data_IF_102246972608
#
_entry.id   IF_102246972608
#
_cell.length_a   1.000
_cell.length_b   1.000
_cell.length_c   1.000
_cell.angle_alpha   90.00
_cell.angle_beta   90.00
_cell.angle_gamma   90.00
#
_symmetry.space_group_name_H-M   'P 1'
#
loop_
_entity.id
_entity.type
_entity.pdbx_description
1 polymer ?
#
# COMPACT_ATOMS: atom_id res chain seq x y z
N UNK A 1 -52.13 -88.54 20.86
CA UNK A 1 -52.70 -87.90 21.95
C UNK A 1 -52.09 -86.34 21.72
N UNK A 2 -53.19 -85.31 21.59
CA UNK A 2 -53.29 -84.00 21.45
C UNK A 2 -52.31 -82.94 20.13
N UNK A 3 -53.29 -82.59 19.46
CA UNK A 3 -54.39 -81.30 19.29
C UNK A 3 -52.79 -80.10 19.58
N UNK A 4 -52.83 -79.23 19.26
CA UNK A 4 -53.63 -78.16 18.18
C UNK A 4 -52.53 -76.87 17.69
N UNK A 5 -53.21 -76.26 16.56
CA UNK A 5 -53.65 -74.93 15.93
C UNK A 5 -52.91 -74.18 15.19
N UNK A 6 -53.46 -73.52 13.94
CA UNK A 6 -53.52 -73.03 12.63
C UNK A 6 -52.88 -71.42 13.18
N UNK A 7 -52.15 -71.02 12.46
CA UNK A 7 -52.18 -69.52 11.95
C UNK A 7 -51.57 -69.61 10.78
N UNK A 8 -51.99 -69.29 9.77
CA UNK A 8 -51.86 -68.31 8.35
C UNK A 8 -50.72 -67.66 7.63
N UNK A 9 -51.01 -67.89 5.89
CA UNK A 9 -49.95 -67.32 4.99
C UNK A 9 -49.57 -65.77 5.37
N UNK A 10 -48.79 -65.00 5.28
CA UNK A 10 -48.51 -63.55 4.48
C UNK A 10 -47.53 -63.86 3.70
N UNK A 11 -47.81 -63.68 2.37
CA UNK A 11 -46.24 -63.06 1.03
C UNK A 11 -45.69 -62.01 1.31
N UNK A 12 -44.61 -62.38 1.25
CA UNK A 12 -43.35 -61.03 1.40
C UNK A 12 -42.40 -60.64 0.09
N UNK A 13 -43.11 -59.15 -0.08
CA UNK A 13 -43.14 -58.63 -1.83
C UNK A 13 -41.48 -58.45 -1.93
N UNK A 14 -41.09 -58.88 -2.84
CA UNK A 14 -39.85 -58.35 -3.34
C UNK A 14 -38.94 -56.56 -3.71
N UNK A 15 -38.48 -56.01 -3.16
CA UNK A 15 -38.37 -54.18 -2.33
C UNK A 15 -37.47 -54.09 -3.73
N UNK A 16 -37.28 -53.36 -4.90
CA UNK A 16 -36.64 -52.70 -5.68
C UNK A 16 -36.24 -51.39 -5.00
N UNK A 17 -34.62 -51.17 -5.21
CA UNK A 17 -34.23 -50.05 -4.40
C UNK A 17 -34.90 -48.63 -5.22
N UNK A 18 -35.06 -47.83 -4.94
CA UNK A 18 -35.68 -46.36 -5.08
C UNK A 18 -34.55 -45.45 -5.27
N UNK A 19 -34.54 -45.19 -6.83
CA UNK A 19 -33.40 -44.51 -7.61
C UNK A 19 -33.37 -43.22 -7.19
N UNK A 20 -33.69 -42.54 -6.09
CA UNK A 20 -34.28 -41.31 -5.27
C UNK A 20 -33.65 -40.61 -4.65
N UNK A 21 -32.35 -41.59 -3.76
CA UNK A 21 -31.38 -41.34 -2.71
C UNK A 21 -30.29 -40.49 -3.20
N UNK A 22 -29.76 -40.46 -4.38
CA UNK A 22 -28.69 -40.20 -4.87
C UNK A 22 -28.43 -38.74 -5.71
N UNK A 23 -29.66 -38.03 -6.19
CA UNK A 23 -29.46 -36.66 -6.48
C UNK A 23 -29.58 -35.82 -5.41
N UNK A 24 -29.78 -35.49 -4.29
CA UNK A 24 -29.37 -35.24 -3.33
C UNK A 24 -28.15 -34.93 -2.70
N UNK A 25 -27.50 -36.06 -2.10
CA UNK A 25 -25.68 -35.96 -1.96
C UNK A 25 -24.99 -35.31 -2.49
N UNK A 26 -25.67 -35.37 -3.83
CA UNK A 26 -24.42 -34.48 -5.10
C UNK A 26 -24.20 -33.22 -5.35
N UNK A 27 -25.32 -32.71 -5.12
CA UNK A 27 -26.15 -31.24 -5.07
C UNK A 27 -25.84 -30.53 -3.60
N UNK A 28 -25.55 -31.41 -2.90
CA UNK A 28 -24.85 -30.60 -1.11
C UNK A 28 -23.62 -30.25 -1.41
N UNK A 29 -22.47 -31.74 -1.97
CA UNK A 29 -21.43 -31.35 -1.88
C UNK A 29 -20.99 -30.16 -3.05
N UNK A 30 -21.81 -30.01 -3.81
CA UNK A 30 -21.06 -29.13 -4.84
C UNK A 30 -21.37 -27.81 -4.12
N UNK A 31 -22.81 -27.07 -3.04
CA UNK A 31 -22.66 -25.95 -2.91
C UNK A 31 -21.57 -25.41 -1.40
N UNK A 32 -21.53 -27.05 -0.59
CA UNK A 32 -20.36 -27.12 0.35
C UNK A 32 -18.74 -26.94 0.09
N UNK A 33 -18.60 -27.59 -1.45
CA UNK A 33 -17.17 -27.68 -1.82
C UNK A 33 -16.79 -26.58 -2.38
N UNK A 34 -17.71 -25.40 -2.95
CA UNK A 34 -18.05 -24.07 -3.59
C UNK A 34 -17.39 -22.65 -2.18
N UNK A 35 -18.70 -22.84 -1.42
CA UNK A 35 -17.87 -22.15 -0.45
C UNK A 35 -16.75 -22.24 0.41
N UNK A 36 -16.36 -23.59 0.47
CA UNK A 36 -14.76 -24.05 1.39
C UNK A 36 -13.55 -23.76 0.23
N UNK A 37 -13.92 -23.55 -1.18
CA UNK A 37 -13.01 -22.89 -1.74
C UNK A 37 -12.89 -21.21 -2.00
N UNK A 38 -14.10 -21.14 -1.54
CA UNK A 38 -14.36 -19.40 -1.62
C UNK A 38 -13.75 -18.87 -0.53
N UNK A 39 -14.49 -19.66 0.70
CA UNK A 39 -13.69 -19.17 2.42
C UNK A 39 -11.89 -19.18 2.32
N UNK A 40 -11.72 -19.83 1.72
CA UNK A 40 -10.00 -20.15 1.36
C UNK A 40 -9.33 -19.29 0.35
N UNK A 41 -9.48 -19.14 -0.49
CA UNK A 41 -8.88 -18.31 -1.53
C UNK A 41 -9.55 -16.83 -1.74
N UNK A 42 -10.67 -16.65 -1.34
CA UNK A 42 -10.88 -14.97 -1.88
C UNK A 42 -11.98 -14.86 -3.08
N UNK A 43 -11.49 -15.89 -4.10
CA UNK A 43 -11.36 -15.61 -5.25
C UNK A 43 -13.80 -15.24 -5.96
N UNK A 44 -13.74 -14.59 -6.91
CA UNK A 44 -15.42 -14.88 -6.79
C UNK A 44 -16.15 -15.85 -7.07
N UNK A 45 -17.59 -16.07 -6.94
CA UNK A 45 -18.55 -17.11 -6.75
C UNK A 45 -17.79 -17.73 -8.34
N UNK A 46 -18.23 -16.92 -9.62
CA UNK A 46 -18.09 -17.69 -10.53
C UNK A 46 -16.79 -18.25 -10.86
N UNK A 47 -15.68 -17.47 -10.62
CA UNK A 47 -14.46 -17.96 -10.27
C UNK A 47 -14.09 -19.59 -9.97
N UNK A 48 -14.54 -19.67 -8.86
CA UNK A 48 -14.38 -20.44 -7.64
C UNK A 48 -15.20 -21.99 -7.96
N UNK A 49 -16.65 -21.55 -8.65
CA UNK A 49 -17.80 -22.71 -9.86
C UNK A 49 -16.76 -23.27 -10.62
N UNK A 50 -16.23 -22.60 -11.98
CA UNK A 50 -15.35 -22.56 -12.94
C UNK A 50 -14.17 -23.54 -12.68
N UNK A 51 -14.21 -23.77 -11.77
CA UNK A 51 -12.60 -24.01 -11.42
C UNK A 51 -13.12 -25.40 -10.68
N UNK A 52 -14.01 -25.40 -9.84
CA UNK A 52 -14.49 -26.83 -9.77
C UNK A 52 -15.19 -27.64 -10.71
N UNK A 53 -16.29 -27.21 -11.80
CA UNK A 53 -16.40 -27.48 -12.61
C UNK A 53 -15.24 -28.46 -13.56
N UNK A 54 -14.47 -27.61 -13.69
CA UNK A 54 -13.21 -27.91 -14.36
C UNK A 54 -12.60 -28.84 -14.41
N UNK A 55 -12.46 -29.30 -12.57
CA UNK A 55 -11.35 -30.34 -11.97
C UNK A 55 -12.67 -31.44 -11.32
N UNK A 56 -13.53 -31.28 -11.73
CA UNK A 56 -14.50 -32.21 -11.08
C UNK A 56 -14.68 -32.33 -9.40
N UNK A 57 -15.22 -31.11 -8.79
CA UNK A 57 -14.67 -31.04 -7.85
C UNK A 57 -13.40 -31.23 -6.81
N UNK A 58 -12.53 -31.27 -7.27
CA UNK A 58 -11.38 -31.72 -6.32
C UNK A 58 -10.94 -30.12 -6.20
N UNK A 59 -10.78 -30.04 -4.80
CA UNK A 59 -10.63 -28.69 -4.42
C UNK A 59 -9.45 -28.35 -4.64
N UNK A 60 -8.07 -28.95 -4.57
CA UNK A 60 -6.45 -28.63 -4.47
C UNK A 60 -6.15 -28.44 -6.06
N UNK A 61 -6.69 -28.92 -6.75
CA UNK A 61 -6.67 -29.05 -8.12
C UNK A 61 -7.41 -27.67 -8.93
N UNK A 62 -8.94 -27.41 -8.18
CA UNK A 62 -9.28 -25.93 -8.46
C UNK A 62 -8.39 -25.10 -7.85
N UNK A 63 -7.81 -24.99 -6.60
CA UNK A 63 -6.99 -23.76 -5.80
C UNK A 63 -5.70 -23.29 -6.76
N UNK A 64 -5.49 -24.67 -7.30
CA UNK A 64 -4.15 -24.40 -8.05
C UNK A 64 -4.39 -23.64 -9.50
N UNK A 65 -5.39 -24.12 -10.16
CA UNK A 65 -6.20 -23.04 -11.07
C UNK A 65 -6.18 -22.03 -10.85
N UNK A 66 -7.15 -21.42 -9.78
CA UNK A 66 -7.68 -20.37 -9.94
C UNK A 66 -6.56 -19.63 -9.62
N UNK A 67 -4.82 -20.17 -8.43
CA UNK A 67 -3.82 -19.18 -8.37
C UNK A 67 -3.14 -18.65 -10.06
N UNK A 68 -3.03 -19.82 -11.11
CA UNK A 68 -2.52 -19.42 -12.11
C UNK A 68 -3.71 -19.05 -13.30
N UNK A 69 -4.28 -18.75 -12.68
CA UNK A 69 -5.39 -17.71 -13.39
C UNK A 69 -5.39 -16.36 -12.72
N UNK A 70 -5.17 -16.48 -11.77
CA UNK A 70 -5.68 -15.40 -10.79
C UNK A 70 -4.96 -14.17 -11.17
N UNK A 71 -3.39 -14.06 -12.19
CA UNK A 71 -2.69 -13.35 -12.77
C UNK A 71 -3.07 -12.54 -13.98
N UNK A 72 -3.60 -13.47 -15.02
CA UNK A 72 -4.37 -12.80 -16.63
C UNK A 72 -5.65 -12.51 -16.35
N UNK A 73 -6.47 -13.43 -15.47
CA UNK A 73 -7.42 -12.58 -15.24
C UNK A 73 -7.57 -11.26 -14.09
N UNK A 74 -6.40 -10.90 -13.73
CA UNK A 74 -6.39 -9.83 -12.69
C UNK A 74 -5.59 -8.20 -13.96
N UNK A 75 -4.64 -9.09 -14.84
CA UNK A 75 -4.25 -8.16 -15.89
C UNK A 75 -5.50 -7.90 -16.82
N UNK A 76 -6.23 -8.89 -17.77
CA UNK A 76 -7.44 -8.28 -17.92
C UNK A 76 -8.44 -7.68 -17.41
N UNK A 77 -8.75 -7.69 -16.23
CA UNK A 77 -9.41 -6.70 -15.63
C UNK A 77 -8.71 -5.50 -15.60
N UNK A 78 -7.48 -5.36 -15.08
CA UNK A 78 -6.48 -3.76 -15.17
C UNK A 78 -7.05 -3.16 -16.67
N UNK A 79 -6.90 -3.88 -17.59
CA UNK A 79 -6.95 -3.61 -18.89
C UNK A 79 -8.36 -2.68 -19.10
N UNK A 80 -9.25 -3.63 -18.59
CA UNK A 80 -10.80 -3.12 -18.78
C UNK A 80 -11.47 -1.74 -17.42
N UNK A 81 -10.50 -1.58 -16.93
CA UNK A 81 -10.49 -0.87 -15.53
C UNK A 81 -9.53 0.13 -15.83
N UNK A 82 -8.45 0.25 -16.77
CA UNK A 82 -8.03 1.50 -17.20
C UNK A 82 -8.25 2.79 -17.33
N UNK A 83 -8.31 3.90 -17.11
CA UNK A 83 -8.58 5.21 -17.60
C UNK A 83 -9.93 5.75 -16.56
N UNK A 84 -10.37 4.62 -15.60
CA UNK A 84 -10.78 5.26 -14.51
C UNK A 84 -10.45 6.32 -13.51
N UNK A 85 -11.08 7.16 -13.42
CA UNK A 85 -10.66 8.09 -12.34
C UNK A 85 -10.22 7.71 -11.15
N UNK A 86 -8.97 7.46 -10.45
CA UNK A 86 -8.36 6.84 -9.25
C UNK A 86 -7.88 8.67 -8.04
N UNK A 87 -8.42 9.02 -8.20
CA UNK A 87 -8.24 10.26 -6.96
C UNK A 87 -8.56 10.34 -5.88
N UNK A 88 -8.90 8.18 -5.07
CA UNK A 88 -8.78 8.00 -3.67
C UNK A 88 -7.58 7.34 -3.75
N UNK A 89 -6.96 6.66 -2.24
CA UNK A 89 -5.86 6.13 -2.27
C UNK A 89 -5.13 6.36 -1.09
N UNK A 90 -3.67 5.72 -0.62
CA UNK A 90 -2.99 5.93 0.36
C UNK A 90 -1.66 6.15 -0.40
N UNK A 91 -0.67 7.47 0.84
CA UNK A 91 0.51 7.49 1.16
C UNK A 91 0.65 6.81 1.93
N UNK A 92 1.95 5.63 1.41
CA UNK A 92 3.23 4.94 2.65
C UNK A 92 4.30 5.66 2.45
N UNK A 93 4.87 5.88 4.22
CA UNK A 93 5.83 6.29 4.33
C UNK A 93 6.88 5.45 4.92
N UNK A 94 7.78 4.82 4.76
CA UNK A 94 8.96 3.48 5.05
C UNK A 94 10.09 4.25 5.66
N UNK A 95 10.67 4.45 6.84
CA UNK A 95 11.87 4.60 7.06
C UNK A 95 12.47 3.53 7.34
N UNK A 96 14.28 2.92 7.44
CA UNK A 96 14.49 2.40 8.06
C UNK A 96 16.07 2.97 8.04
N UNK A 97 16.15 2.85 8.58
CA UNK A 97 18.00 3.69 9.21
C UNK A 97 17.93 5.12 8.46
N UNK A 98 18.96 5.20 7.47
CA UNK A 98 19.49 6.13 6.36
C UNK A 98 18.73 6.07 5.32
N UNK A 99 17.36 5.05 5.09
CA UNK A 99 17.14 5.43 3.95
C UNK A 99 15.64 5.44 4.43
N UNK A 100 14.80 5.79 3.34
CA UNK A 100 13.41 6.45 3.11
C UNK A 100 12.57 5.83 1.64
N UNK A 101 11.66 5.44 2.17
CA UNK A 101 10.66 5.39 0.58
C UNK A 101 9.32 6.19 1.10
N UNK A 102 8.89 7.65 0.36
CA UNK A 102 7.22 7.26 0.22
C UNK A 102 6.63 6.77 -1.17
N UNK A 103 5.39 6.25 -1.34
CA UNK A 103 5.24 5.78 -2.23
C UNK A 103 3.00 6.29 -2.49
N UNK A 104 3.22 6.83 -3.36
CA UNK A 104 1.15 7.12 -3.61
C UNK A 104 0.50 6.27 -4.43
N UNK A 105 0.04 5.44 -4.01
CA UNK A 105 -0.58 4.36 -4.63
C UNK A 105 -2.36 4.65 -4.41
N UNK A 106 -2.97 4.87 -5.72
CA UNK A 106 -4.32 5.49 -5.37
C UNK A 106 -5.27 4.56 -6.25
N UNK A 107 -6.88 4.20 -6.25
CA UNK A 107 -8.22 3.58 -6.14
C UNK A 107 -8.61 4.13 -6.66
N UNK A 108 -10.15 3.93 -7.19
CA UNK A 108 -11.40 4.51 -7.40
C UNK A 108 -11.98 5.03 -6.23
N UNK A 109 -12.09 4.42 -4.79
CA UNK A 109 -12.86 4.37 -3.78
C UNK A 109 -11.62 4.89 -2.39
N UNK A 110 -12.41 5.15 -1.07
CA UNK A 110 -12.17 5.35 -0.19
C UNK A 110 -12.41 3.88 0.45
N UNK A 111 -13.37 3.26 0.33
CA UNK A 111 -13.41 1.61 0.84
C UNK A 111 -12.33 1.14 0.36
N UNK A 112 -11.92 0.91 -0.73
CA UNK A 112 -10.80 0.00 -1.50
C UNK A 112 -9.31 0.90 -0.33
N UNK A 113 -9.27 2.48 -0.24
CA UNK A 113 -7.96 2.41 0.69
C UNK A 113 -8.04 1.70 1.33
N UNK A 114 -9.36 2.32 2.46
CA UNK A 114 -9.74 1.10 3.49
C UNK A 114 -9.01 -0.52 3.89
N UNK A 115 -9.26 -1.32 2.41
CA UNK A 115 -9.58 -2.49 2.09
C UNK A 115 -7.70 -3.23 2.49
N UNK A 116 -7.59 -4.40 3.38
CA UNK A 116 -6.47 -4.89 3.89
C UNK A 116 -5.79 -5.22 2.67
N UNK A 117 -6.13 -5.78 1.84
CA UNK A 117 -5.35 -6.57 0.69
C UNK A 117 -4.63 -5.09 0.11
N UNK A 118 -5.41 -4.14 -0.24
CA UNK A 118 -4.65 -2.51 -0.61
C UNK A 118 -4.08 -2.16 0.24
N UNK A 119 -3.95 -1.94 1.42
CA UNK A 119 -2.64 -1.68 2.50
C UNK A 119 -1.63 -2.47 2.77
N UNK A 120 -1.71 -4.00 1.90
CA UNK A 120 -1.05 -4.65 2.12
C UNK A 120 -0.11 -4.63 0.75
N UNK A 121 -0.65 -4.05 -0.28
CA UNK A 121 0.15 -4.22 -1.30
C UNK A 121 0.61 -2.62 -1.61
N UNK A 122 0.07 -1.56 -0.85
CA UNK A 122 0.85 -0.41 -0.74
C UNK A 122 2.23 -0.59 0.13
N UNK A 123 2.22 -1.55 1.14
CA UNK A 123 3.27 -2.39 2.38
C UNK A 123 4.43 -2.66 1.59
N UNK A 124 3.70 -3.48 0.93
CA UNK A 124 4.85 -4.29 -0.31
C UNK A 124 5.32 -3.14 -1.43
N UNK A 125 4.86 -2.40 -1.82
CA UNK A 125 5.25 -1.05 -2.64
C UNK A 125 6.32 -0.19 -2.28
N UNK A 126 6.08 0.01 -0.86
CA UNK A 126 7.11 1.01 -0.20
C UNK A 126 8.28 0.21 0.80
N UNK A 127 8.27 -1.32 0.72
CA UNK A 127 9.33 -2.08 1.14
C UNK A 127 10.28 -2.47 -0.33
N UNK A 128 9.98 -2.41 -1.12
CA UNK A 128 9.97 -2.75 -2.46
C UNK A 128 10.81 -1.00 -2.88
N UNK A 129 10.53 -0.11 -2.62
CA UNK A 129 11.28 0.91 -3.22
C UNK A 129 11.91 1.16 -1.79
N UNK A 130 12.26 0.69 -0.78
CA UNK A 130 13.57 0.64 0.24
C UNK A 130 14.48 0.03 -0.26
N UNK A 131 14.09 -1.15 -0.54
CA UNK A 131 15.28 -2.62 -1.09
C UNK A 131 15.83 -1.83 -2.74
N UNK A 132 14.88 -1.73 -3.39
CA UNK A 132 15.38 -0.79 -4.41
C UNK A 132 16.82 0.29 -3.97
N UNK A 133 16.21 1.10 -3.55
CA UNK A 133 17.65 2.42 -3.20
C UNK A 133 18.16 1.86 -2.33
N UNK A 134 18.55 0.49 -1.26
CA UNK A 134 19.24 0.13 -0.74
C UNK A 134 20.50 -0.61 -1.81
N UNK A 135 20.23 -0.81 -2.78
CA UNK A 135 20.91 -1.55 -3.93
C UNK A 135 21.91 -0.55 -4.56
N UNK A 136 21.17 0.31 -4.57
CA UNK A 136 22.61 2.03 -5.14
C UNK A 136 23.15 1.81 -4.53
N UNK A 137 24.02 2.87 -5.24
CA UNK A 137 25.37 3.27 -4.51
C UNK A 137 25.51 4.06 -3.58
N UNK A 138 26.38 4.20 -2.84
CA UNK A 138 26.19 5.37 -1.53
C UNK A 138 27.44 6.53 -1.64
N UNK A 139 26.04 7.75 -2.12
CA UNK A 139 26.73 9.09 -2.24
C UNK A 139 27.31 9.44 -0.96
N UNK A 140 28.26 10.84 -0.69
CA UNK A 140 28.66 11.82 0.10
C UNK A 140 27.73 12.46 0.33
N UNK A 141 26.63 12.69 -0.55
CA UNK A 141 25.42 13.73 -0.66
C UNK A 141 24.19 12.78 -0.22
N UNK A 142 22.83 13.72 0.32
CA UNK A 142 21.55 13.02 0.05
C UNK A 142 21.11 12.35 -1.32
N UNK A 143 21.32 11.34 -1.47
CA UNK A 143 20.75 10.40 -2.93
C UNK A 143 19.14 10.68 -2.72
N UNK A 144 18.54 11.44 -3.60
CA UNK A 144 17.38 11.43 -4.30
C UNK A 144 17.00 10.78 -5.18
N UNK A 145 15.82 9.75 -5.29
CA UNK A 145 15.44 9.25 -6.42
C UNK A 145 13.82 8.87 -6.59
N UNK A 146 13.39 9.57 -7.64
CA UNK A 146 12.15 9.69 -8.05
C UNK A 146 11.37 8.66 -9.34
N UNK A 147 10.59 8.55 -8.85
CA UNK A 147 9.90 7.17 -9.74
C UNK A 147 8.77 7.24 -10.23
N UNK A 148 8.37 6.95 -11.06
CA UNK A 148 6.81 7.31 -11.80
C UNK A 148 5.93 6.42 -12.23
N UNK A 149 5.04 5.90 -12.34
CA UNK A 149 4.44 4.93 -12.25
C UNK A 149 4.98 3.78 -13.23
N UNK A 150 5.53 3.47 -14.68
CA UNK A 150 6.72 2.81 -15.12
C UNK A 150 7.54 2.40 -14.88
N UNK A 151 8.29 3.33 -14.05
CA UNK A 151 9.85 2.43 -12.85
C UNK A 151 9.02 1.84 -11.92
N UNK A 152 8.19 2.42 -11.24
CA UNK A 152 7.66 1.56 -10.26
C UNK A 152 7.01 -0.04 -10.23
N UNK A 153 6.50 -0.12 -11.67
CA UNK A 153 5.73 -1.44 -12.36
C UNK A 153 6.88 -1.81 -12.69
N UNK A 154 8.14 -1.83 -12.61
CA UNK A 154 9.08 -3.17 -13.28
C UNK A 154 10.28 -3.53 -11.88
N UNK A 155 9.46 -2.63 -10.48
CA UNK A 155 10.56 -3.29 -9.10
C UNK A 155 9.88 -4.78 -8.99
N UNK A 156 10.83 -5.73 -9.09
CA UNK A 156 11.03 -7.18 -8.16
C UNK A 156 10.60 -6.96 -7.21
N UNK A 157 9.97 -8.32 -6.77
CA UNK A 157 9.16 -8.73 -5.43
C UNK A 157 10.25 -9.86 -5.08
N UNK A 158 10.39 -10.30 -3.86
CA UNK A 158 11.09 -11.76 -3.56
C UNK A 158 10.74 -13.00 -4.23
N UNK A 159 9.34 -12.63 -4.27
CA UNK A 159 8.22 -13.84 -5.29
C UNK A 159 9.15 -13.67 -6.92
N UNK A 160 10.12 -12.75 -7.29
CA UNK A 160 9.82 -12.63 -8.73
C UNK A 160 9.34 -12.03 -9.84
N UNK A 161 8.09 -11.49 -8.98
CA UNK A 161 7.22 -10.56 -9.88
C UNK A 161 7.20 -8.66 -10.17
N UNK A 162 7.07 -8.44 -10.77
CA UNK A 162 6.76 -7.15 -10.82
C UNK A 162 5.58 -6.82 -9.78
N UNK A 163 5.91 -4.92 -9.48
CA UNK A 163 4.97 -4.07 -8.37
C UNK A 163 3.99 -4.64 -9.67
N UNK A 164 4.27 -4.17 -11.03
CA UNK A 164 2.86 -4.59 -11.94
C UNK A 164 1.91 -5.36 -12.02
N UNK A 165 2.97 -6.84 -12.19
CA UNK A 165 1.91 -8.16 -11.51
C UNK A 165 0.88 -8.25 -10.44
N UNK A 166 1.49 -7.18 -9.17
CA UNK A 166 1.13 -7.36 -8.39
C UNK A 166 -0.42 -6.33 -7.86
N UNK A 167 0.04 -4.98 -8.94
CA UNK A 167 -0.64 -3.84 -9.01
C UNK A 167 -2.35 -4.92 -10.19
N UNK A 168 -1.63 -5.60 -10.67
CA UNK A 168 -2.79 -6.35 -11.27
C UNK A 168 -3.57 -7.34 -10.65
N UNK A 169 -3.13 -8.33 -9.93
CA UNK A 169 -3.98 -9.11 -8.61
C UNK A 169 -4.26 -8.42 -8.01
N UNK A 170 -4.08 -7.10 -7.68
CA UNK A 170 -5.02 -6.31 -6.05
C UNK A 170 -5.87 -6.21 -7.11
N UNK A 171 -6.07 -5.53 -8.03
CA UNK A 171 -7.05 -4.73 -9.46
C UNK A 171 -8.36 -6.22 -9.40
N UNK A 172 -7.81 -7.46 -9.43
CA UNK A 172 -8.19 -8.72 -9.87
C UNK A 172 -9.19 -8.83 -8.59
N UNK A 173 -8.36 -8.62 -7.34
CA UNK A 173 -9.10 -9.34 -6.16
C UNK A 173 -10.04 -8.26 -5.65
N UNK A 174 -9.45 -6.96 -5.71
CA UNK A 174 -10.58 -6.05 -5.21
C UNK A 174 -11.84 -5.08 -6.23
N UNK A 175 -11.21 -5.72 -7.32
CA UNK A 175 -12.46 -5.26 -8.32
C UNK A 175 -12.49 -3.74 -8.86
N UNK A 176 -11.61 -2.99 -8.21
CA UNK A 176 -11.45 -1.23 -8.76
C UNK A 176 -10.28 -1.12 -9.15
N UNK A 177 -10.16 -0.42 -10.83
CA UNK A 177 -8.81 0.39 -10.84
C UNK A 177 -7.93 0.83 -9.34
N UNK A 178 -6.95 0.93 -10.06
CA UNK A 178 -6.22 1.20 -8.56
C UNK A 178 -4.40 1.61 -9.70
N UNK A 179 -3.55 2.29 -9.10
CA UNK A 179 -2.55 2.97 -10.12
C UNK A 179 -1.50 2.90 -9.07
N UNK A 180 0.17 2.45 -9.36
CA UNK A 180 1.18 2.88 -9.00
C UNK A 180 1.34 4.43 -9.23
N UNK A 181 1.41 5.57 -8.75
CA UNK A 181 1.36 6.75 -9.54
C UNK A 181 2.61 6.99 -9.31
N UNK A 182 3.31 7.42 -8.07
CA UNK A 182 4.69 8.08 -8.34
C UNK A 182 5.18 7.25 -6.35
N UNK A 183 6.51 7.38 -6.01
CA UNK A 183 7.27 7.74 -5.33
C UNK A 183 8.87 8.41 -5.14
N UNK A 184 8.97 8.32 -3.99
CA UNK A 184 10.22 8.87 -3.95
C UNK A 184 11.06 8.56 -2.90
N UNK A 185 12.49 8.43 -3.14
CA UNK A 185 13.50 7.26 -2.08
C UNK A 185 14.38 8.22 -2.03
N UNK A 186 14.72 7.93 -0.36
CA UNK A 186 16.14 8.60 0.66
C UNK A 186 16.85 7.92 0.41
N UNK A 187 18.12 7.98 0.50
CA UNK A 187 19.80 7.40 0.87
C UNK A 187 20.50 8.37 1.25
N UNK A 188 20.48 8.55 2.90
CA UNK A 188 21.11 9.36 3.38
C UNK A 188 22.71 9.38 3.77
N UNK A 189 23.69 10.10 3.42
CA UNK A 189 25.11 9.62 4.34
C UNK A 189 24.76 9.10 6.14
N UNK A 190 25.92 8.76 6.49
CA UNK A 190 25.73 8.91 8.19
C UNK A 190 25.40 10.19 9.13
N UNK A 191 25.80 10.92 8.57
CA UNK A 191 25.46 12.24 9.24
C UNK A 191 24.01 12.89 9.15
N UNK A 192 23.71 12.46 8.17
CA UNK A 192 21.87 12.73 7.64
C UNK A 192 20.85 11.30 8.44
N UNK A 193 19.96 11.97 8.96
CA UNK A 193 18.76 11.00 9.57
C UNK A 193 17.80 11.36 8.80
N UNK A 194 16.64 10.03 8.70
CA UNK A 194 15.58 10.66 8.15
C UNK A 194 14.46 10.43 8.54
N UNK A 195 13.27 10.79 8.65
CA UNK A 195 11.90 10.90 9.46
C UNK A 195 11.07 10.70 8.83
N UNK A 196 9.83 10.32 8.69
CA UNK A 196 8.32 10.44 8.12
C UNK A 196 7.36 10.71 8.84
N UNK A 197 6.22 11.31 8.64
CA UNK A 197 5.20 11.10 8.76
C UNK A 197 4.00 10.99 7.94
N UNK A 198 2.83 10.35 8.16
CA UNK A 198 1.68 10.40 7.69
C UNK A 198 0.37 11.16 8.34
N UNK A 199 -0.99 11.70 8.03
CA UNK A 199 -1.82 11.79 8.34
C UNK A 199 -3.18 11.43 7.05
N UNK A 200 -4.00 10.95 8.12
CA UNK A 200 -4.37 10.85 9.39
C UNK A 200 -3.38 9.49 10.23
N UNK A 201 -2.87 9.90 11.44
CA UNK A 201 -1.53 9.47 11.84
C UNK A 201 -2.60 7.65 12.37
N UNK A 202 -2.01 6.39 11.91
CA UNK A 202 -2.30 5.40 12.66
C UNK A 202 -2.37 5.24 13.91
N UNK A 203 -3.12 4.81 14.83
CA UNK A 203 -3.19 4.62 16.33
C UNK A 203 -2.21 3.37 16.65
N UNK A 204 -1.40 3.20 15.71
CA UNK A 204 0.16 2.41 16.73
C UNK A 204 0.58 2.60 15.42
N UNK A 205 2.21 3.14 15.80
CA UNK A 205 3.21 4.10 14.41
C UNK A 205 4.29 2.84 14.98
N UNK A 206 4.19 2.23 16.04
CA UNK A 206 5.31 1.42 17.27
C UNK A 206 6.24 0.15 16.23
N UNK A 207 5.40 0.03 15.00
CA UNK A 207 5.97 -1.09 14.59
C UNK A 207 7.02 -0.90 13.56
N UNK A 208 8.97 -1.02 13.74
CA UNK A 208 9.72 -0.84 13.48
C UNK A 208 9.65 -2.02 11.88
N UNK A 209 9.74 -1.53 10.59
CA UNK A 209 9.89 -2.37 9.37
C UNK A 209 7.89 -2.27 8.73
N UNK A 210 7.54 -1.99 9.22
CA UNK A 210 6.21 -1.05 8.50
C UNK A 210 5.47 -0.27 8.12
N UNK A 211 4.90 0.30 6.98
CA UNK A 211 5.30 1.62 6.45
C UNK A 211 4.15 2.35 7.50
N UNK A 212 4.36 3.62 8.09
CA UNK A 212 2.87 4.44 7.88
C UNK A 212 2.14 4.49 6.68
N UNK A 213 0.55 4.44 6.44
CA UNK A 213 -0.24 4.98 5.68
C UNK A 213 -0.86 5.86 6.23
N UNK A 214 -1.16 6.79 5.30
CA UNK A 214 -2.47 8.22 5.06
C UNK A 214 -2.69 8.73 4.21
N UNK A 215 -3.52 9.98 4.34
CA UNK A 215 -3.66 10.80 2.87
C UNK A 215 -2.70 11.54 2.38
N UNK A 216 -2.30 12.01 3.66
CA UNK A 216 -0.50 12.94 3.66
C UNK A 216 0.44 11.96 3.95
N UNK A 217 1.79 12.35 3.42
CA UNK A 217 2.46 11.52 3.99
C UNK A 217 4.44 12.98 3.58
N UNK A 218 4.66 12.57 4.36
CA UNK A 218 6.10 13.67 4.34
C UNK A 218 7.24 12.55 4.84
N UNK A 219 8.74 13.25 4.18
CA UNK A 219 9.97 12.67 4.26
C UNK A 219 10.95 13.78 4.61
N UNK A 220 11.46 13.65 5.59
CA UNK A 220 12.31 14.47 6.06
C UNK A 220 13.94 14.23 5.80
N UNK A 221 14.67 14.62 5.70
CA UNK A 221 16.45 14.68 6.02
C UNK A 221 16.80 15.70 6.71
N UNK A 222 17.38 15.36 7.72
CA UNK A 222 17.78 16.44 8.82
C UNK A 222 19.50 15.74 9.60
N UNK A 223 19.80 17.14 9.66
CA UNK A 223 21.40 16.44 10.60
C UNK A 223 21.66 17.71 11.95
N UNK A 224 21.77 17.60 13.02
CA UNK A 224 22.13 17.85 13.86
C UNK A 224 23.38 18.61 13.43
N UNK A 225 23.65 20.01 13.86
CA UNK A 225 24.51 21.01 13.16
C UNK A 225 25.84 21.45 14.28
N UNK A 226 25.74 20.63 15.53
CA UNK A 226 26.68 20.21 16.64
C UNK A 226 26.32 18.77 16.99
N UNK A 227 27.52 18.51 17.72
CA UNK A 227 27.57 16.95 18.12
C UNK A 227 26.86 16.82 19.15
N UNK A 228 25.45 17.12 19.28
CA UNK A 228 24.82 16.69 20.77
C UNK A 228 23.46 15.32 19.99
N UNK A 229 24.44 14.40 20.78
CA UNK A 229 23.01 13.13 21.19
C UNK A 229 21.56 13.16 21.96
N UNK A 230 20.99 14.42 21.31
CA UNK A 230 19.70 14.55 21.92
C UNK A 230 18.23 14.13 21.32
N UNK A 231 18.15 13.00 22.02
CA UNK A 231 16.45 12.32 21.63
C UNK A 231 15.41 13.65 21.36
N UNK A 232 15.72 15.12 21.63
CA UNK A 232 14.55 16.22 21.25
C UNK A 232 14.59 16.36 19.82
N UNK A 233 15.82 16.05 19.05
CA UNK A 233 16.05 16.07 17.52
C UNK A 233 14.95 15.41 16.77
N UNK A 234 15.13 13.85 17.58
CA UNK A 234 14.04 13.26 16.69
C UNK A 234 12.45 13.82 16.65
N UNK A 235 12.11 14.01 17.70
CA UNK A 235 10.50 14.41 17.96
C UNK A 235 9.93 15.58 17.37
N UNK A 236 11.43 16.74 17.26
CA UNK A 236 11.47 18.29 16.60
C UNK A 236 11.26 17.58 15.28
N UNK A 237 12.04 16.85 14.59
CA UNK A 237 11.96 16.50 13.25
C UNK A 237 10.48 16.13 12.77
N UNK A 238 10.07 15.20 13.82
CA UNK A 238 8.63 14.45 13.70
C UNK A 238 7.61 15.44 13.46
N UNK A 239 7.62 16.93 14.33
CA UNK A 239 7.05 17.50 14.70
C UNK A 239 6.87 18.51 12.96
N UNK A 240 8.34 18.57 12.65
CA UNK A 240 8.47 19.80 10.95
C UNK A 240 7.79 18.49 10.44
N UNK A 241 7.99 17.25 10.13
CA UNK A 241 6.90 16.81 9.37
C UNK A 241 5.82 16.89 9.65
N UNK A 242 4.86 16.94 10.58
CA UNK A 242 3.45 17.23 10.52
C UNK A 242 3.78 18.55 10.33
N UNK A 243 3.83 19.73 10.30
CA UNK A 243 3.97 21.03 9.69
C UNK A 243 4.39 21.18 8.17
N UNK A 244 5.16 20.42 7.71
CA UNK A 244 5.66 20.32 6.36
C UNK A 244 4.09 19.69 5.51
N UNK A 245 3.26 18.86 6.00
CA UNK A 245 1.65 18.01 5.89
C UNK A 245 0.99 19.06 5.81
N UNK A 246 1.02 20.12 7.34
CA UNK A 246 -0.10 21.08 7.37
C UNK A 246 0.09 22.24 6.67
N UNK A 247 0.95 23.23 6.21
CA UNK A 247 1.50 24.13 6.06
C UNK A 247 2.43 24.14 4.55
N UNK A 248 1.95 23.06 3.56
CA UNK A 248 2.45 22.85 2.42
C UNK A 248 3.05 23.46 2.03
N UNK A 249 4.70 23.93 2.63
CA UNK A 249 5.87 24.31 2.08
C UNK A 249 6.47 23.81 0.70
N UNK A 250 6.94 24.68 -0.26
CA UNK A 250 7.37 24.09 -1.53
C UNK A 250 8.73 23.98 -1.72
N UNK A 251 9.63 24.86 -0.58
CA UNK A 251 10.98 24.83 -1.08
C UNK A 251 11.43 24.86 0.76
N UNK A 252 12.84 24.37 0.91
CA UNK A 252 13.22 24.80 2.08
C UNK A 252 13.63 26.41 2.22
N UNK A 253 14.16 26.97 1.53
CA UNK A 253 14.77 28.34 1.78
C UNK A 253 16.43 28.34 2.50
N UNK A 254 17.14 29.83 2.21
CA UNK A 254 18.06 30.03 2.78
C UNK A 254 18.18 31.46 3.20
N UNK A 255 18.29 31.50 4.57
CA UNK A 255 18.11 32.82 5.44
C UNK A 255 18.97 33.56 4.89
N UNK A 256 19.98 33.61 4.24
CA UNK A 256 21.23 34.38 3.20
C UNK A 256 20.87 35.03 2.02
N UNK A 257 19.51 34.38 1.15
CA UNK A 257 19.68 34.58 0.12
C UNK A 257 18.17 34.73 -0.28
N UNK A 258 17.27 34.24 0.57
CA UNK A 258 15.55 34.49 0.43
C UNK A 258 15.52 35.67 1.45
N UNK A 259 14.07 35.84 1.13
CA UNK A 259 13.24 37.18 1.64
C UNK A 259 12.01 36.63 2.02
N UNK A 260 11.22 36.68 3.77
CA UNK A 260 9.73 36.32 3.50
C UNK A 260 8.59 36.74 2.88
N UNK A 261 7.73 36.02 2.78
CA UNK A 261 6.83 36.37 1.30
C UNK A 261 6.44 37.94 2.32
N UNK A 262 5.95 38.79 1.03
CA UNK A 262 5.12 39.77 2.31
C UNK A 262 3.77 39.53 2.47
N UNK A 263 3.12 38.60 2.25
CA UNK A 263 2.03 38.19 3.07
C UNK A 263 2.42 36.59 3.69
N UNK A 264 2.04 36.49 5.10
CA UNK A 264 2.73 35.70 5.57
C UNK A 264 1.90 34.09 5.51
N UNK A 265 0.66 34.00 4.71
CA UNK A 265 -0.47 33.17 4.96
C UNK A 265 0.31 32.47 3.14
N UNK A 266 1.22 33.45 2.42
CA UNK A 266 1.08 33.02 1.34
C UNK A 266 2.66 32.26 1.05
N UNK A 267 3.14 32.01 2.44
CA UNK A 267 4.80 31.92 2.63
C UNK A 267 4.93 30.42 1.94
N UNK A 268 5.51 30.23 1.41
CA UNK A 268 5.94 28.75 0.57
C UNK A 268 7.82 28.10 1.01
N UNK A 269 8.24 28.89 2.10
CA UNK A 269 9.57 28.56 2.14
C UNK A 269 9.48 28.32 3.63
N UNK A 270 9.47 26.66 3.72
CA UNK A 270 10.05 26.50 5.21
C UNK A 270 10.32 26.88 6.42
N UNK A 271 11.64 27.81 6.10
CA UNK A 271 12.21 28.18 6.76
C UNK A 271 11.74 29.81 7.42
N UNK A 272 10.57 30.43 6.93
CA UNK A 272 10.21 31.38 7.01
C UNK A 272 8.73 31.18 7.44
N UNK A 273 7.79 30.01 7.15
CA UNK A 273 6.64 29.44 7.78
C UNK A 273 6.70 29.92 9.34
N UNK A 274 5.43 30.17 9.83
CA UNK A 274 5.26 30.36 10.79
C UNK A 274 4.53 28.45 11.27
N UNK A 275 5.54 28.81 12.20
CA UNK A 275 5.78 27.02 12.99
C UNK A 275 3.78 26.98 13.80
N UNK A 276 3.95 25.82 13.28
CA UNK A 276 2.37 25.15 13.12
C UNK A 276 1.92 24.81 14.84
N UNK A 277 3.44 23.69 15.94
CA UNK A 277 3.08 24.07 17.34
C UNK A 277 2.97 25.40 18.03
N UNK A 278 3.75 26.30 17.37
CA UNK A 278 3.64 27.63 18.04
C UNK A 278 4.07 28.70 17.10
N UNK A 279 3.04 29.56 16.61
CA UNK A 279 3.16 30.75 15.74
C UNK A 279 3.53 31.99 16.13
N UNK A 280 4.20 31.92 17.05
CA UNK A 280 5.10 32.61 17.99
C UNK A 280 6.66 32.99 17.03
N UNK A 281 7.17 31.75 16.26
CA UNK A 281 8.28 31.40 15.67
C UNK A 281 8.04 30.71 14.24
N UNK A 282 9.07 31.02 13.75
CA UNK A 282 9.01 30.72 12.47
C UNK A 282 10.09 29.64 12.29
N UNK A 283 9.33 28.44 11.38
CA UNK A 283 10.32 27.04 11.62
C UNK A 283 11.68 26.95 11.85
N UNK A 284 12.40 27.72 10.99
CA UNK A 284 14.03 28.40 10.62
C UNK A 284 14.29 28.85 12.30
N UNK A 285 13.91 29.51 13.05
CA UNK A 285 14.08 29.80 14.02
C UNK A 285 14.27 28.71 15.11
N UNK A 286 12.97 28.29 14.94
CA UNK A 286 12.82 26.47 15.71
C UNK A 286 13.86 25.89 15.57
N UNK A 287 14.10 25.38 14.08
CA UNK A 287 15.42 24.29 14.24
C UNK A 287 16.79 25.16 14.79
N UNK A 288 16.63 26.46 14.47
CA UNK A 288 18.16 27.29 14.94
C UNK A 288 18.72 26.83 16.54
N UNK A 289 17.64 26.65 17.37
CA UNK A 289 17.41 26.96 18.76
C UNK A 289 17.72 25.74 19.12
N UNK A 290 17.29 24.83 18.14
CA UNK A 290 17.47 23.01 18.70
C UNK A 290 18.80 22.86 17.55
N UNK A 291 19.79 23.57 16.88
CA UNK A 291 20.95 22.87 16.42
C UNK A 291 20.04 22.01 15.27
N UNK A 292 19.10 22.03 14.49
CA UNK A 292 18.70 20.96 13.54
C UNK A 292 18.94 22.25 12.44
N UNK A 293 19.25 21.22 11.23
CA UNK A 293 19.27 21.60 10.01
C UNK A 293 18.49 20.43 9.17
N UNK A 294 17.25 21.20 8.44
CA UNK A 294 16.80 20.27 7.45
C UNK A 294 17.39 20.25 5.84
N UNK A 295 18.07 19.35 5.67
CA UNK A 295 18.56 19.10 4.30
C UNK A 295 17.44 19.15 3.00
N UNK A 296 17.09 18.19 3.23
CA UNK A 296 15.61 18.52 2.12
C UNK A 296 14.11 17.60 2.69
N UNK A 297 12.86 18.34 2.48
CA UNK A 297 12.04 17.45 2.52
C UNK A 297 10.79 17.03 1.54
N UNK A 298 9.97 16.39 1.60
CA UNK A 298 9.13 15.57 0.72
C UNK A 298 7.73 15.88 1.16
N UNK A 299 6.14 15.96 0.15
CA UNK A 299 5.40 16.50 0.69
C UNK A 299 4.52 15.40 -0.41
N UNK A 300 3.89 14.56 0.09
CA UNK A 300 2.79 13.76 -0.80
C UNK A 300 1.22 14.17 -0.03
N UNK A 301 0.43 14.43 -1.45
CA UNK A 301 -1.26 14.21 -0.71
C UNK A 301 -1.60 13.43 -1.93
N UNK A 302 -2.30 12.45 -1.45
CA UNK A 302 -2.92 11.36 -2.37
C UNK A 302 -3.68 12.16 -3.30
N UNK A 303 -3.73 12.14 -4.61
CA UNK A 303 -4.74 12.28 -5.33
C UNK A 303 -4.29 13.55 -6.14
N UNK A 304 -3.64 14.32 -5.28
CA UNK A 304 -2.59 15.64 -5.81
C UNK A 304 -2.40 15.19 -7.48
N UNK A 305 -2.71 16.54 -8.42
CA UNK A 305 -2.31 16.64 -9.71
C UNK A 305 -0.64 17.12 -9.75
N UNK A 306 0.07 16.33 -10.46
CA UNK A 306 1.26 16.71 -9.92
C UNK A 306 1.45 17.84 -11.58
N UNK A 307 1.46 19.19 -11.16
CA UNK A 307 1.70 20.02 -12.17
C UNK A 307 2.90 19.86 -13.39
N UNK A 308 2.67 19.44 -14.76
CA UNK A 308 3.08 18.95 -15.71
C UNK A 308 4.48 19.83 -16.17
N UNK A 309 4.72 21.08 -14.96
CA UNK A 309 5.90 22.01 -15.39
C UNK A 309 7.43 21.39 -14.77
N UNK A 310 7.37 20.04 -14.12
CA UNK A 310 8.40 19.43 -13.24
C UNK A 310 9.14 18.52 -14.39
N UNK A 311 8.55 18.56 -15.98
CA UNK A 311 8.83 17.42 -16.23
C UNK A 311 9.82 18.13 -16.93
N UNK A 312 10.61 19.16 -16.85
CA UNK A 312 11.53 19.56 -18.08
C UNK A 312 13.14 19.76 -17.16
N UNK A 313 12.62 19.45 -15.41
CA UNK A 313 14.12 19.42 -14.94
C UNK A 313 14.53 17.81 -14.70
N UNK A 314 14.01 16.91 -14.72
CA UNK A 314 14.48 15.72 -15.14
C UNK A 314 15.42 15.12 -16.07
N UNK A 315 15.53 15.90 -17.00
CA UNK A 315 16.75 15.61 -17.95
C UNK A 315 18.10 16.26 -18.10
N UNK A 316 18.30 16.61 -16.89
CA UNK A 316 19.58 17.46 -17.08
C UNK A 316 20.67 16.97 -15.73
N UNK A 317 21.38 15.91 -16.15
CA UNK A 317 22.49 15.48 -14.99
C UNK A 317 22.66 15.76 -14.10
#
# INVERSE_FOLDING_TARGET
>A
MMLTRLTRLVTGTTTTPSIHCRWYAAATAEKSALATLRKKTGYTFANCKKALEMHGNDLAKAEQWLKEQAQTLGWSKATKLEGRNTSQGLVGVLVRDNIGAMVEVNCETDFVARNQSFQSFVQAASAACVRYVAQLETDANLTKHGLNSEALKQIKLEDGKSLGDHLALMIGTVGENASLNRAICYRAPAEVKLTGYVHPAPADDSTPDVPAFGKYGSLLAFRHTAAAEDSNGDSLARKVCQHVVGMKPTRLGDKARDEPAADKDDETCLVYQEYLADPSYTVGEVLEANQLEVVDFQRFECGEKVKAEDENVRATN
#
